data_IF_107762357663
#
_entry.id   IF_107762357663
#
_cell.length_a   1.000
_cell.length_b   1.000
_cell.length_c   1.000
_cell.angle_alpha   90.00
_cell.angle_beta   90.00
_cell.angle_gamma   90.00
#
_symmetry.space_group_name_H-M   'P 1'
#
loop_
_entity.id
_entity.type
_entity.pdbx_description
1 polymer ?
#
# COMPACT_ATOMS: atom_id res chain seq x y z
N UNK A 1 -6.79 16.16 -16.92
CA UNK A 1 -6.19 15.14 -16.28
C UNK A 1 -6.32 15.44 -14.94
N UNK A 2 -6.95 14.86 -13.98
CA UNK A 2 -6.72 15.24 -12.61
C UNK A 2 -5.27 14.79 -12.33
N UNK A 3 -4.82 16.18 -11.82
CA UNK A 3 -3.34 15.90 -10.63
C UNK A 3 -3.71 14.78 -9.66
N UNK A 4 -3.07 13.73 -9.74
CA UNK A 4 -3.10 12.81 -8.52
C UNK A 4 -1.71 13.77 -7.66
N UNK A 5 -2.13 13.86 -6.46
CA UNK A 5 -1.11 14.26 -5.80
C UNK A 5 -0.63 13.28 -4.93
N UNK A 6 0.26 13.19 -3.39
CA UNK A 6 0.22 12.59 -2.67
C UNK A 6 -0.86 12.85 -1.23
N UNK A 7 -2.04 12.33 -1.74
CA UNK A 7 -3.07 12.81 -1.02
C UNK A 7 -3.30 11.31 -0.31
N UNK A 8 -4.30 11.67 0.76
CA UNK A 8 -4.49 10.35 1.99
C UNK A 8 -5.55 9.40 1.03
N UNK A 9 -4.84 8.14 0.88
CA UNK A 9 -5.50 7.31 0.57
C UNK A 9 -4.88 6.97 -1.11
N UNK A 10 -4.36 7.36 -1.14
CA UNK A 10 -2.98 7.42 -2.63
C UNK A 10 -2.78 5.58 -2.58
N UNK A 11 -2.66 5.27 -3.39
CA UNK A 11 -1.85 3.63 -3.98
C UNK A 11 -0.05 4.53 -4.11
N UNK A 12 0.76 3.71 -3.33
CA UNK A 12 1.79 4.54 -3.14
C UNK A 12 2.84 2.96 -2.91
N UNK A 13 4.19 3.45 -3.72
CA UNK A 13 5.56 2.32 -3.44
C UNK A 13 6.40 3.40 -2.89
N UNK A 14 6.88 3.09 -1.81
CA UNK A 14 7.80 3.73 -0.90
C UNK A 14 8.91 2.59 -1.00
N UNK A 15 10.15 3.01 -1.44
CA UNK A 15 11.35 2.62 -1.77
C UNK A 15 12.18 3.06 -0.38
N UNK A 16 13.11 2.05 0.47
CA UNK A 16 13.74 2.88 1.47
C UNK A 16 15.00 2.40 1.51
N UNK A 17 15.52 2.88 2.68
CA UNK A 17 17.56 2.61 2.28
C UNK A 17 17.71 1.79 3.93
N UNK A 18 18.50 0.64 3.70
CA UNK A 18 19.43 0.48 5.01
C UNK A 18 18.03 -0.32 5.99
N UNK A 19 17.88 -1.38 5.86
CA UNK A 19 18.02 -2.43 4.36
C UNK A 19 16.91 -1.73 3.50
N UNK A 20 17.28 -1.93 2.61
CA UNK A 20 16.58 -1.93 0.84
C UNK A 20 15.49 -2.34 0.92
N UNK A 21 14.18 -2.13 0.86
CA UNK A 21 12.80 -2.02 1.27
C UNK A 21 11.88 -1.77 -0.02
N UNK A 22 11.21 -2.57 -0.26
CA UNK A 22 9.79 -1.72 -0.62
C UNK A 22 8.31 -2.09 -0.79
N UNK A 23 7.67 -1.10 -0.14
CA UNK A 23 6.41 -1.22 0.80
C UNK A 23 5.69 -0.20 -0.28
N UNK A 24 4.11 -1.14 -0.94
CA UNK A 24 3.25 -1.05 -1.42
C UNK A 24 2.02 -0.91 -0.52
N UNK A 25 1.29 0.33 -0.19
CA UNK A 25 -0.02 0.29 0.32
C UNK A 25 -0.51 2.20 0.04
N UNK A 26 -1.66 2.43 0.94
CA UNK A 26 -2.33 3.60 0.97
C UNK A 26 -1.74 4.47 2.21
N UNK A 27 -1.59 5.51 1.32
CA UNK A 27 -0.89 6.58 2.23
C UNK A 27 -1.93 6.90 3.19
N UNK A 28 -1.71 7.17 4.78
CA UNK A 28 -2.65 7.39 5.72
C UNK A 28 -1.80 8.97 5.64
N UNK A 29 -0.49 9.11 6.01
CA UNK A 29 -0.14 10.29 6.36
C UNK A 29 0.71 10.85 5.57
N UNK A 30 1.62 11.43 5.28
CA UNK A 30 3.10 12.13 4.73
C UNK A 30 3.18 13.64 5.64
N UNK A 31 3.99 13.49 6.38
CA UNK A 31 4.52 14.57 7.23
C UNK A 31 6.01 15.05 7.14
N UNK A 32 6.93 15.85 7.59
CA UNK A 32 8.58 16.33 8.02
C UNK A 32 8.76 15.14 8.63
N UNK A 33 8.31 14.39 9.82
CA UNK A 33 8.71 13.21 10.42
C UNK A 33 9.11 11.86 9.75
N UNK A 34 7.78 11.69 8.71
CA UNK A 34 7.47 10.51 8.34
C UNK A 34 6.52 10.23 7.50
N UNK A 35 6.46 8.79 6.94
CA UNK A 35 5.25 8.70 5.94
C UNK A 35 4.44 6.96 6.91
N UNK A 36 3.34 7.80 7.34
CA UNK A 36 2.43 7.02 7.54
C UNK A 36 1.75 6.30 6.40
N UNK A 37 1.73 4.97 6.41
CA UNK A 37 0.92 3.80 5.51
C UNK A 37 0.27 2.69 5.89
N UNK A 38 -0.81 2.05 5.43
CA UNK A 38 -1.65 0.73 5.34
C UNK A 38 -0.81 -0.08 4.59
N UNK A 39 0.33 -1.21 4.64
CA UNK A 39 0.55 -1.42 3.23
C UNK A 39 1.43 -2.70 3.38
N UNK A 40 1.80 -3.46 2.72
CA UNK A 40 2.58 -4.80 2.94
C UNK A 40 4.44 -4.32 2.01
N UNK A 41 4.93 -5.32 2.47
CA UNK A 41 5.92 -5.88 1.55
C UNK A 41 5.42 -6.20 0.15
N UNK A 42 6.29 -5.03 -1.20
CA UNK A 42 6.01 -5.31 -2.17
C UNK A 42 5.91 -6.77 -3.13
N UNK A 43 7.05 -7.53 -2.61
CA UNK A 43 6.75 -8.89 -2.63
C UNK A 43 5.93 -10.01 -2.56
N UNK A 44 5.52 -9.76 -1.29
CA UNK A 44 4.03 -10.28 -0.75
C UNK A 44 2.80 -9.92 -1.33
N UNK A 45 2.55 -9.00 -1.89
CA UNK A 45 1.33 -8.54 -2.79
C UNK A 45 0.56 -9.53 -3.63
N UNK A 46 1.07 -10.39 -4.25
CA UNK A 46 0.71 -11.36 -4.96
C UNK A 46 0.21 -12.50 -4.41
N UNK A 47 1.06 -12.98 -3.39
CA UNK A 47 0.54 -13.94 -2.26
C UNK A 47 -0.95 -13.32 -1.21
N UNK A 48 -1.16 -11.79 -0.87
CA UNK A 48 -1.87 -11.15 -0.05
C UNK A 48 -3.11 -11.59 -0.86
N UNK A 49 -2.80 -11.01 -2.32
CA UNK A 49 -4.24 -10.45 -3.45
C UNK A 49 -4.68 -12.08 -3.76
N UNK A 50 -3.85 -13.15 -3.48
CA UNK A 50 -4.60 -14.88 -3.18
C UNK A 50 -5.50 -14.98 -1.98
N UNK A 51 -4.76 -14.54 -0.83
CA UNK A 51 -5.35 -14.64 0.37
C UNK A 51 -7.03 -14.13 0.43
N UNK A 52 -7.04 -12.73 -0.58
CA UNK A 52 -8.09 -11.78 -0.12
C UNK A 52 -8.97 -12.45 -0.96
N UNK A 53 -8.84 -13.14 -1.97
CA UNK A 53 -9.56 -13.72 -2.95
C UNK A 53 -10.32 -14.96 -2.46
N UNK A 54 -9.75 -15.54 -1.37
CA UNK A 54 -10.04 -16.97 -0.73
C UNK A 54 -10.75 -17.04 0.59
N UNK A 55 -11.06 -15.10 0.78
CA UNK A 55 -11.97 -14.75 1.92
C UNK A 55 -11.12 -14.43 3.18
N UNK A 56 -9.89 -14.82 2.99
CA UNK A 56 -8.87 -14.41 4.10
C UNK A 56 -9.02 -12.81 4.10
N UNK A 57 -8.24 -12.16 5.67
CA UNK A 57 -7.53 -10.66 5.61
C UNK A 57 -6.49 -10.56 5.03
N UNK A 58 -6.47 -8.92 4.58
CA UNK A 58 -5.22 -8.87 4.08
C UNK A 58 -4.08 -8.54 4.31
N UNK A 59 -3.73 -8.93 5.35
CA UNK A 59 -2.70 -8.80 6.23
C UNK A 59 -2.06 -7.61 6.54
N UNK A 60 -2.51 -6.71 5.66
CA UNK A 60 -2.08 -5.20 5.70
C UNK A 60 -2.14 -4.83 6.96
N UNK A 61 -0.78 -3.91 7.15
CA UNK A 61 0.20 -3.22 8.42
C UNK A 61 0.05 -1.78 8.58
N UNK A 62 -0.49 -0.88 9.02
CA UNK A 62 -0.28 0.07 9.69
C UNK A 62 1.00 0.47 9.65
N UNK A 63 2.16 1.29 9.05
CA UNK A 63 3.75 1.19 9.23
C UNK A 63 3.89 2.86 8.86
N UNK A 64 4.47 2.85 10.33
CA UNK A 64 5.39 4.53 9.93
C UNK A 64 7.03 4.07 9.85
N UNK A 65 7.43 4.75 8.62
CA UNK A 65 8.42 5.07 8.13
C UNK A 65 9.04 6.71 8.60
N UNK A 66 10.34 6.73 9.21
CA UNK A 66 11.20 7.94 9.19
C UNK A 66 11.65 8.54 8.09
N UNK A 67 11.20 9.91 7.51
CA UNK A 67 12.25 10.26 6.49
C UNK A 67 13.15 10.11 6.25
N UNK A 68 14.37 9.71 6.94
CA UNK A 68 15.75 9.49 7.15
C UNK A 68 15.95 8.09 6.28
N UNK A 69 14.65 7.48 6.29
CA UNK A 69 14.97 5.81 5.60
C UNK A 69 14.33 5.74 4.46
N UNK A 70 13.59 7.02 3.96
CA UNK A 70 12.30 6.95 2.78
C UNK A 70 13.59 7.76 1.30
N UNK A 71 14.10 6.24 0.98
CA UNK A 71 15.04 7.25 -0.51
C UNK A 71 13.98 7.60 -1.74
N UNK A 72 12.92 7.24 -1.63
CA UNK A 72 11.93 7.17 -2.54
C UNK A 72 10.04 7.24 -2.52
N UNK A 73 9.63 7.53 -2.99
CA UNK A 73 7.86 7.61 -3.24
C UNK A 73 7.50 7.83 -4.38
N UNK A 74 7.19 6.94 -4.85
CA UNK A 74 5.80 6.96 -6.24
C UNK A 74 4.54 6.97 -5.90
N UNK A 75 4.03 7.62 -6.32
CA UNK A 75 2.06 6.97 -6.70
C UNK A 75 2.42 5.99 -7.90
N UNK A 76 1.19 5.11 -7.67
CA UNK A 76 0.95 4.05 -8.46
C UNK A 76 0.15 4.47 -9.23
N UNK A 77 0.51 3.88 -10.44
CA UNK A 77 0.07 4.34 -11.93
C UNK A 77 0.70 3.60 -12.84
N UNK A 78 -0.82 3.06 -13.78
CA UNK A 78 -0.36 2.28 -15.05
C UNK A 78 0.94 2.50 -15.77
N UNK A 79 1.53 2.43 -16.59
CA UNK A 79 2.96 3.14 -17.48
C UNK A 79 2.38 2.52 -18.84
N UNK A 80 1.68 2.81 -20.06
CA UNK A 80 1.40 2.49 -21.64
C UNK A 80 0.21 0.98 -20.73
N UNK A 81 0.72 -0.05 -21.45
CA UNK A 81 -0.07 -0.79 -21.45
C UNK A 81 0.48 -1.65 -19.93
N UNK A 82 1.61 -1.58 -19.35
CA UNK A 82 1.29 -1.80 -17.88
C UNK A 82 0.81 -1.72 -16.91
N UNK A 83 0.04 -2.68 -16.24
CA UNK A 83 -0.80 -2.21 -15.27
C UNK A 83 -0.43 -2.20 -14.17
N UNK A 84 -1.03 -0.86 -13.07
CA UNK A 84 -0.05 -0.63 -11.77
C UNK A 84 -0.01 -1.77 -10.91
N UNK A 85 0.14 -1.95 -9.59
CA UNK A 85 0.26 -2.32 -8.63
C UNK A 85 -0.78 -2.90 -7.92
N UNK A 86 -1.31 -1.95 -8.03
CA UNK A 86 -3.30 -1.84 -7.34
C UNK A 86 -3.93 -2.77 -8.51
N UNK A 87 -3.90 -2.16 -9.89
CA UNK A 87 -4.64 -3.06 -10.93
C UNK A 87 -3.87 -4.49 -10.61
N UNK A 88 -2.69 -4.70 -11.27
CA UNK A 88 -2.29 -6.13 -10.95
C UNK A 88 -3.14 -6.78 -9.36
N UNK A 89 -3.12 -6.15 -8.32
CA UNK A 89 -3.78 -6.72 -7.46
C UNK A 89 -5.33 -6.62 -7.38
N UNK A 90 -5.92 -5.82 -7.81
CA UNK A 90 -7.40 -6.18 -8.22
C UNK A 90 -7.93 -7.24 -8.83
N UNK A 91 -7.17 -7.75 -10.17
CA UNK A 91 -7.21 -8.01 -10.62
C UNK A 91 -7.21 -9.77 -10.21
N UNK A 92 -5.99 -9.91 -9.23
CA UNK A 92 -6.11 -11.26 -8.91
C UNK A 92 -6.50 -11.72 -7.43
N UNK A 93 -7.41 -10.28 -6.86
CA UNK A 93 -8.06 -10.22 -5.53
C UNK A 93 -9.48 -10.62 -5.91
N UNK A 94 -9.87 -9.89 -6.96
CA UNK A 94 -10.98 -9.97 -6.99
C UNK A 94 -11.27 -8.44 -6.66
N UNK A 95 -11.14 -7.80 -5.91
CA UNK A 95 -11.56 -6.70 -5.45
C UNK A 95 -10.57 -5.15 -5.35
N UNK A 96 -10.63 -4.19 -4.80
CA UNK A 96 -9.74 -3.19 -4.91
C UNK A 96 -8.65 -2.99 -3.54
N UNK A 97 -7.53 -2.85 -4.31
CA UNK A 97 -6.43 -2.26 -2.74
C UNK A 97 -7.09 -1.40 -1.36
N UNK A 98 -7.84 -0.87 -1.94
CA UNK A 98 -8.38 0.11 -0.77
C UNK A 98 -9.31 -0.68 0.03
N UNK A 99 -10.57 -1.30 -0.61
CA UNK A 99 -11.27 -2.74 -0.19
C UNK A 99 -10.62 -3.56 0.80
N UNK A 100 -9.54 -3.83 0.20
CA UNK A 100 -8.84 -5.39 1.24
C UNK A 100 -8.02 -4.46 2.14
N UNK A 101 -7.45 -3.15 2.31
CA UNK A 101 -6.32 -3.02 2.92
C UNK A 101 -7.35 -1.79 3.89
N UNK A 102 -8.45 -1.44 3.90
CA UNK A 102 -9.46 -0.80 4.86
C UNK A 102 -10.44 -1.48 5.91
N UNK A 103 -11.10 -2.79 5.44
CA UNK A 103 -11.10 -3.85 6.03
C UNK A 103 -10.58 -4.35 7.48
N UNK A 104 -9.18 -4.32 7.26
CA UNK A 104 -8.49 -5.07 8.72
C UNK A 104 -8.58 -3.88 9.63
N UNK A 105 -9.09 -2.53 9.55
CA UNK A 105 -8.69 -1.91 10.17
C UNK A 105 -10.40 -2.15 11.81
N UNK A 106 -11.03 -3.10 10.98
CA UNK A 106 -12.47 -3.32 11.97
C UNK A 106 -11.68 -4.42 13.05
N UNK A 107 -11.14 -4.20 14.71
CA UNK A 107 -10.63 -5.10 15.15
C UNK A 107 -9.68 -3.99 16.13
N UNK A 108 -10.08 -3.42 16.92
CA UNK A 108 -9.26 -3.15 18.49
C UNK A 108 -10.27 -2.13 19.36
N UNK A 109 -11.19 -3.14 19.63
CA UNK A 109 -12.09 -2.19 20.93
C UNK A 109 -11.13 -2.72 22.01
N UNK A 110 -10.30 -1.72 22.70
CA UNK A 110 -9.94 -1.75 24.33
C UNK A 110 -10.04 -0.47 24.74
N UNK A 111 -10.80 -0.13 25.57
CA UNK A 111 -11.47 -1.03 26.89
C UNK A 111 -10.09 -1.18 27.71
#
# INVERSE_FOLDING_TARGET
>A
MQRRGFDEGSAVLLTLHSPREKVFGLLIKLAAEGVELRGIPVESLDEVARQVRAGERAGALTLFFPMHRVERMELDAAVGELPSLAESFAAKAGCAVREAFEEATGGNEWA
#
